data_IF_151400885376
#
_entry.id   IF_151400885376
#
_cell.length_a   1.000
_cell.length_b   1.000
_cell.length_c   1.000
_cell.angle_alpha   90.00
_cell.angle_beta   90.00
_cell.angle_gamma   90.00
#
_symmetry.space_group_name_H-M   'P 1'
#
loop_
_entity.id
_entity.type
_entity.pdbx_description
1 polymer ?
#
# COMPACT_ATOMS: atom_id res chain seq x y z
N UNK A 1 0.80 7.68 13.20
CA UNK A 1 0.73 5.86 13.12
C UNK A 1 0.76 5.83 11.47
N UNK A 2 1.76 4.71 11.22
CA UNK A 2 1.89 3.56 10.37
C UNK A 2 0.50 3.60 9.85
N UNK A 3 0.51 3.67 8.02
CA UNK A 3 -0.67 3.95 7.26
C UNK A 3 -0.80 2.18 6.55
N UNK A 4 -1.72 1.44 7.49
CA UNK A 4 -1.78 0.23 6.79
C UNK A 4 -2.03 0.10 5.10
N UNK A 5 -1.12 -0.82 5.06
CA UNK A 5 -1.04 -1.48 3.34
C UNK A 5 -2.23 -1.13 2.35
N UNK A 6 -3.63 -1.23 3.35
CA UNK A 6 -4.83 -1.13 2.08
C UNK A 6 -5.19 0.27 2.31
N UNK A 7 -4.86 0.84 3.33
CA UNK A 7 -5.16 2.45 2.67
C UNK A 7 -4.13 2.93 2.12
N UNK A 8 -3.00 2.78 1.39
CA UNK A 8 -2.15 2.64 0.41
C UNK A 8 -2.48 2.61 -0.30
N UNK A 9 -3.12 1.06 -0.96
CA UNK A 9 -3.41 0.20 -1.79
C UNK A 9 -5.44 1.22 -2.55
N UNK A 10 -5.73 1.73 -1.70
CA UNK A 10 -7.01 2.31 -1.92
C UNK A 10 -6.64 3.74 -2.63
N UNK A 11 -5.62 4.68 -1.94
CA UNK A 11 -5.11 5.82 -2.42
C UNK A 11 -4.54 5.70 -3.98
N UNK A 12 -4.23 4.66 -3.96
CA UNK A 12 -3.21 4.38 -5.28
C UNK A 12 -4.28 4.22 -6.44
N UNK A 13 -5.50 3.35 -6.30
CA UNK A 13 -6.34 3.05 -7.24
C UNK A 13 -7.33 3.94 -7.46
N UNK A 14 -7.56 5.14 -6.61
CA UNK A 14 -8.42 6.28 -6.50
C UNK A 14 -7.33 7.40 -7.46
N UNK A 15 -5.83 7.41 -7.84
CA UNK A 15 -5.37 7.93 -8.68
C UNK A 15 -4.87 7.23 -9.92
N UNK A 16 -5.12 5.82 -9.89
CA UNK A 16 -5.15 5.10 -10.71
C UNK A 16 -5.85 3.75 -10.82
N UNK A 17 -6.84 4.16 -11.13
CA UNK A 17 -7.87 3.47 -11.34
C UNK A 17 -7.58 1.83 -11.56
N UNK A 18 -6.91 1.53 -12.83
CA UNK A 18 -6.49 0.52 -13.29
C UNK A 18 -4.75 -0.01 -13.54
N UNK A 19 -4.01 0.30 -12.01
CA UNK A 19 -3.26 -0.12 -11.49
C UNK A 19 -3.24 -1.36 -11.01
N UNK A 20 -2.43 -1.96 -11.28
CA UNK A 20 -1.85 -3.76 -10.82
C UNK A 20 -0.93 -3.48 -9.39
N UNK A 21 -1.27 -3.68 -8.04
CA UNK A 21 -0.82 -3.36 -7.03
C UNK A 21 -0.16 -4.77 -6.21
N UNK A 22 1.10 -4.56 -6.15
CA UNK A 22 2.01 -5.09 -5.22
C UNK A 22 2.22 -4.45 -3.89
N UNK A 23 2.14 -5.43 -2.88
CA UNK A 23 2.81 -4.50 -1.65
C UNK A 23 3.45 -5.40 -0.65
N UNK A 24 4.55 -5.24 -0.84
CA UNK A 24 5.48 -6.71 0.47
C UNK A 24 6.15 -5.64 1.57
N UNK A 25 5.95 -6.15 2.72
CA UNK A 25 6.32 -5.98 3.98
C UNK A 25 7.71 -6.26 3.86
N UNK A 26 8.85 -5.50 3.76
CA UNK A 26 10.43 -5.68 3.83
C UNK A 26 10.92 -5.66 4.73
N UNK A 27 10.90 -4.98 6.29
CA UNK A 27 11.40 -5.25 7.33
C UNK A 27 10.44 -6.22 8.25
N UNK A 28 9.16 -6.57 8.01
CA UNK A 28 7.87 -7.44 9.17
C UNK A 28 7.37 -6.43 9.90
N UNK A 29 7.32 -4.96 9.67
CA UNK A 29 6.88 -4.15 11.21
C UNK A 29 5.56 -3.40 10.54
N UNK A 30 5.08 -3.48 8.71
CA UNK A 30 3.80 -2.95 8.71
C UNK A 30 4.21 -1.45 8.68
N UNK A 31 5.55 -1.06 8.24
CA UNK A 31 5.79 0.57 8.31
C UNK A 31 6.69 0.37 7.32
N UNK A 32 7.49 -0.43 6.55
CA UNK A 32 8.14 -0.59 5.49
C UNK A 32 7.98 -1.38 4.30
N UNK A 33 6.67 -1.28 3.89
CA UNK A 33 6.53 -2.04 2.44
C UNK A 33 6.97 -1.63 0.80
#
# INVERSE_FOLDING_TARGET
>A
MAMPASEIEKLIKAALPDAQITIEDLAGDNDHF
#
